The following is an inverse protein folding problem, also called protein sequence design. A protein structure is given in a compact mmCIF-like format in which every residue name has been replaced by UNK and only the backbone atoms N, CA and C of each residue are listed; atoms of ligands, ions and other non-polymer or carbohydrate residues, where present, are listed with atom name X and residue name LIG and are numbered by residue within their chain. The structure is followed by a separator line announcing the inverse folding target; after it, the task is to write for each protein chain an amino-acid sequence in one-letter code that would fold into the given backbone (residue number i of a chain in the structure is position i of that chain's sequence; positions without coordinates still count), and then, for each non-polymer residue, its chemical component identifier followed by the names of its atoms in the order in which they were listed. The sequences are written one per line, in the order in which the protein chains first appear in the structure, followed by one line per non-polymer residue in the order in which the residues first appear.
data_IF_429858967966
#
_entry.id   IF_429858967966
#
_cell.length_a   1.000
_cell.length_b   1.000
_cell.length_c   1.000
_cell.angle_alpha   90.00
_cell.angle_beta   90.00
_cell.angle_gamma   90.00
#
_symmetry.space_group_name_H-M   'P 1'
#
loop_
_entity.id
_entity.type
_entity.pdbx_description
1 polymer ?
#
# COMPACT_ATOMS: atom_id res chain seq x y z
N UNK A 1 -40.22 15.72 -35.26
CA UNK A 1 -39.17 15.47 -35.17
C UNK A 1 -38.10 15.52 -33.40
N UNK A 2 -37.70 14.82 -33.30
CA UNK A 2 -37.71 14.94 -31.76
C UNK A 2 -36.13 15.33 -31.59
N UNK A 3 -35.51 16.23 -31.15
CA UNK A 3 -34.51 16.39 -30.25
C UNK A 3 -34.83 17.06 -29.06
N UNK A 4 -33.94 16.10 -28.05
CA UNK A 4 -32.60 16.46 -27.25
C UNK A 4 -32.31 15.30 -25.93
N UNK A 5 -31.31 14.91 -25.87
CA UNK A 5 -30.41 13.76 -24.22
C UNK A 5 -30.80 14.87 -23.43
N UNK A 6 -31.02 14.34 -22.73
CA UNK A 6 -31.09 14.57 -21.18
C UNK A 6 -30.47 13.29 -20.25
N UNK A 7 -29.25 13.63 -19.51
CA UNK A 7 -28.53 12.10 -19.16
C UNK A 7 -27.12 13.31 -18.49
N UNK A 8 -27.51 13.41 -17.48
CA UNK A 8 -26.07 14.27 -16.37
C UNK A 8 -26.08 13.65 -15.73
N UNK A 9 -25.07 12.38 -15.76
CA UNK A 9 -24.43 12.13 -14.58
C UNK A 9 -23.66 13.01 -13.64
N UNK A 10 -24.13 13.47 -12.66
CA UNK A 10 -23.61 14.37 -11.81
C UNK A 10 -21.96 13.64 -10.93
N UNK A 11 -21.13 13.84 -11.60
CA UNK A 11 -19.53 13.62 -10.77
C UNK A 11 -19.61 13.76 -9.48
N UNK A 12 -19.37 12.84 -8.54
CA UNK A 12 -19.31 12.69 -6.77
C UNK A 12 -18.23 13.74 -6.32
N UNK A 13 -18.47 14.55 -5.43
CA UNK A 13 -17.73 15.35 -4.99
C UNK A 13 -16.47 14.41 -4.25
N UNK A 14 -15.45 14.42 -5.41
CA UNK A 14 -14.00 14.07 -4.03
C UNK A 14 -13.86 16.00 -3.84
N UNK A 15 -13.99 15.59 -2.68
CA UNK A 15 -13.10 16.87 -2.17
C UNK A 15 -11.96 16.80 -2.04
N UNK A 16 -10.92 17.46 -2.54
CA UNK A 16 -9.85 16.85 -1.94
C UNK A 16 -9.34 17.50 -0.89
N UNK A 17 -9.15 16.52 -0.01
CA UNK A 17 -8.59 17.07 1.66
C UNK A 17 -7.68 17.02 1.49
N UNK A 18 -6.69 17.96 2.29
CA UNK A 18 -5.36 18.35 2.22
C UNK A 18 -4.88 17.32 2.93
N UNK A 19 -3.20 16.20 2.44
CA UNK A 19 -2.62 15.32 2.93
C UNK A 19 -2.97 15.45 4.41
N UNK A 20 -4.23 14.85 4.94
CA UNK A 20 -4.09 14.53 6.18
C UNK A 20 -2.35 14.40 6.86
N UNK A 21 -1.92 14.74 8.01
CA UNK A 21 -0.92 14.28 8.57
C UNK A 21 -0.77 12.55 8.74
N UNK A 22 0.61 12.12 8.09
CA UNK A 22 0.41 10.54 8.58
C UNK A 22 -0.09 10.38 9.76
N UNK A 23 -1.15 9.13 9.79
CA UNK A 23 -1.31 8.61 11.03
C UNK A 23 -0.17 8.27 12.33
N UNK A 24 -0.42 8.98 13.04
CA UNK A 24 0.79 8.79 14.33
C UNK A 24 0.34 7.49 14.77
N UNK A 25 -0.28 6.56 14.79
CA UNK A 25 -0.54 5.43 15.34
C UNK A 25 0.37 4.38 14.41
N UNK A 26 0.45 3.53 15.61
CA UNK A 26 1.46 2.32 14.93
C UNK A 26 0.19 1.98 13.54
N UNK A 27 1.24 2.18 12.38
CA UNK A 27 0.52 1.64 11.38
C UNK A 27 0.78 0.33 10.57
N UNK A 28 -0.41 -0.42 10.04
CA UNK A 28 -0.55 -1.57 9.69
C UNK A 28 -1.12 -1.90 8.82
N UNK A 29 -0.80 -2.41 7.74
CA UNK A 29 -0.91 -2.50 6.24
C UNK A 29 -1.13 -4.16 5.69
N UNK A 30 -2.17 -4.58 5.63
CA UNK A 30 -2.54 -5.63 5.31
C UNK A 30 -3.16 -5.69 3.97
N UNK A 31 -4.09 -6.75 3.71
CA UNK A 31 -4.66 -7.21 2.43
C UNK A 31 -6.13 -6.26 2.34
N UNK A 32 -6.02 -5.53 1.63
CA UNK A 32 -7.18 -4.42 1.72
C UNK A 32 -7.21 -3.28 1.71
N UNK A 33 -5.50 -2.97 2.53
CA UNK A 33 -5.23 -1.72 2.62
C UNK A 33 -5.36 -1.21 1.20
N UNK A 34 -5.53 0.20 1.31
CA UNK A 34 -5.17 1.25 0.33
C UNK A 34 -4.19 3.04 0.33
N UNK A 35 -3.24 3.16 -0.41
CA UNK A 35 -2.51 4.57 -0.09
C UNK A 35 -1.39 4.76 0.07
N UNK A 36 -0.81 5.92 -0.07
CA UNK A 36 0.64 6.56 -0.16
C UNK A 36 1.39 5.38 0.59
N UNK A 37 1.08 5.13 2.03
CA UNK A 37 2.02 4.13 2.38
C UNK A 37 2.28 2.71 1.97
N UNK A 38 0.96 2.51 1.32
CA UNK A 38 1.77 1.04 0.36
C UNK A 38 2.56 1.24 -0.73
N UNK A 39 2.01 1.91 -1.08
CA UNK A 39 3.25 2.61 -2.54
C UNK A 39 3.88 2.60 -2.23
N UNK A 40 4.81 2.97 -1.15
CA UNK A 40 5.73 3.33 -0.56
C UNK A 40 6.49 1.56 0.17
N UNK A 41 5.38 1.11 0.30
CA UNK A 41 5.87 -0.77 1.08
C UNK A 41 5.92 -1.62 0.21
N UNK A 42 5.51 -0.99 -1.64
CA UNK A 42 5.66 -1.89 -2.47
C UNK A 42 6.88 -1.10 -3.18
N UNK A 43 6.96 -0.30 -3.34
CA UNK A 43 8.72 0.18 -3.66
C UNK A 43 9.51 -0.34 -3.26
N UNK A 44 9.85 -0.41 -1.49
CA UNK A 44 10.35 -1.11 -0.81
C UNK A 44 10.62 -2.17 -1.15
N UNK A 45 10.03 -2.97 -1.36
CA UNK A 45 9.99 -4.75 -1.52
C UNK A 45 10.15 -5.08 -3.36
N UNK A 46 10.16 -3.90 -3.99
CA UNK A 46 10.99 -3.82 -5.47
C UNK A 46 12.18 -3.14 -5.66
N UNK A 47 12.80 -2.58 -4.49
CA UNK A 47 14.23 -2.66 -4.21
C UNK A 47 14.88 -4.09 -3.74
N UNK A 48 14.47 -4.46 -3.31
CA UNK A 48 14.56 -6.06 -3.04
C UNK A 48 14.61 -7.16 -4.22
N UNK A 49 13.63 -6.99 -5.28
CA UNK A 49 13.04 -7.52 -5.85
C UNK A 49 12.08 -8.70 -5.60
N UNK A 50 11.55 -8.12 -4.58
CA UNK A 50 10.45 -9.22 -4.09
C UNK A 50 8.94 -8.72 -4.44
N UNK A 51 8.79 -7.80 -5.23
CA UNK A 51 7.62 -7.59 -5.62
C UNK A 51 8.08 -7.02 -6.90
N UNK A 52 7.56 -7.59 -8.19
CA UNK A 52 7.48 -7.19 -9.14
C UNK A 52 6.58 -6.05 -9.92
N UNK A 53 5.07 -5.97 -9.42
CA UNK A 53 4.39 -5.26 -9.80
C UNK A 53 4.78 -3.12 -9.50
N UNK A 54 3.60 -2.52 -9.90
CA UNK A 54 3.89 -1.11 -10.00
C UNK A 54 3.71 -0.76 -8.10
N UNK A 55 4.01 0.41 -7.85
CA UNK A 55 3.33 1.02 -6.29
C UNK A 55 2.29 1.72 -6.86
N UNK A 56 1.55 0.54 -6.86
CA UNK A 56 -0.30 1.48 -7.41
C UNK A 56 -1.22 1.78 -6.11
N UNK A 57 -0.38 1.65 -4.85
CA UNK A 57 -0.96 1.84 -3.46
C UNK A 57 -1.65 0.78 -2.81
N UNK A 58 -1.87 -0.25 -3.90
CA UNK A 58 -2.91 -1.57 -3.20
C UNK A 58 -2.19 -2.51 -2.51
N UNK A 59 -3.29 -2.91 -1.53
CA UNK A 59 -2.52 -4.12 -0.46
C UNK A 59 -2.83 -5.36 -1.55
N UNK A 60 -2.75 -5.97 -2.17
CA UNK A 60 -3.43 -7.43 -2.70
C UNK A 60 -2.62 -8.55 -1.99
N UNK A 61 -3.22 -9.36 -2.68
CA UNK A 61 -2.30 -11.03 -2.85
C UNK A 61 -1.21 -11.18 -3.18
N UNK A 62 -0.43 -10.38 -3.84
CA UNK A 62 0.53 -10.07 -4.13
C UNK A 62 1.49 -9.66 -3.72
N UNK A 63 1.61 -8.58 -3.25
CA UNK A 63 1.77 -7.68 -2.03
C UNK A 63 2.20 -8.40 -0.41
N UNK A 64 0.82 -9.17 -0.35
CA UNK A 64 0.78 -10.34 1.01
C UNK A 64 2.02 -11.08 0.63
N UNK A 65 1.78 -12.15 -0.45
CA UNK A 65 2.94 -12.96 -0.50
C UNK A 65 4.50 -12.09 -0.69
N UNK A 66 4.38 -11.03 -1.08
CA UNK A 66 5.79 -10.55 -1.19
C UNK A 66 6.44 -10.11 0.56
N UNK A 67 5.35 -9.46 1.16
CA UNK A 67 5.59 -9.33 2.63
C UNK A 67 6.15 -10.52 3.58
N UNK A 68 5.16 -11.30 2.81
CA UNK A 68 5.58 -13.13 3.46
C UNK A 68 6.46 -13.43 3.41
N UNK A 69 7.15 -13.24 2.30
CA UNK A 69 8.26 -13.73 2.02
C UNK A 69 9.62 -12.95 2.26
N UNK A 70 9.30 -11.48 2.01
CA UNK A 70 10.44 -10.81 3.25
C UNK A 70 10.79 -11.13 4.28
N UNK A 71 9.30 -11.48 5.26
CA UNK A 71 9.36 -11.87 6.40
C UNK A 71 10.42 -13.35 7.05
N UNK A 72 9.95 -14.28 5.86
CA UNK A 72 10.59 -15.26 5.88
C UNK A 72 12.16 -15.29 5.33
N UNK A 73 12.22 -14.58 4.76
CA UNK A 73 13.50 -14.59 3.58
C UNK A 73 14.49 -13.90 4.92
N UNK A 74 14.05 -12.62 5.77
CA UNK A 74 15.08 -12.26 6.71
C UNK A 74 14.43 -12.36 8.12
N UNK A 75 14.08 -13.52 8.72
CA UNK A 75 13.99 -14.10 9.67
C UNK A 75 13.01 -13.03 10.93
N UNK A 76 12.00 -12.23 10.03
CA UNK A 76 11.71 -11.22 10.88
C UNK A 76 9.99 -11.87 11.27
N UNK A 77 10.13 -11.92 13.12
CA UNK A 77 9.39 -12.17 13.82
C UNK A 77 8.26 -11.40 14.69
N UNK A 78 6.98 -11.78 14.60
CA UNK A 78 6.26 -10.52 15.99
C UNK A 78 5.15 -10.25 15.21
N UNK A 79 5.42 -10.04 13.87
CA UNK A 79 4.12 -9.58 12.84
C UNK A 79 3.36 -10.59 12.33
N UNK A 80 1.73 -11.07 11.80
CA UNK A 80 1.58 -12.42 10.83
C UNK A 80 1.88 -12.36 9.86
N UNK A 81 2.03 -13.40 9.23
CA UNK A 81 2.65 -13.86 7.72
C UNK A 81 1.44 -13.08 6.57
N UNK A 82 2.50 -12.20 5.82
CA UNK A 82 1.95 -11.30 4.86
C UNK A 82 1.45 -9.63 5.64
N UNK A 83 1.88 -9.44 7.28
CA UNK A 83 1.17 -8.02 7.54
C UNK A 83 2.43 -7.12 7.84
N UNK A 84 2.80 -5.97 7.14
CA UNK A 84 3.04 -5.19 7.41
C UNK A 84 3.36 -4.38 8.92
N UNK A 85 3.40 -5.08 9.87
CA UNK A 85 3.45 -4.12 11.36
C UNK A 85 4.87 -3.98 11.56
N UNK A 86 5.08 -3.06 12.55
CA UNK A 86 5.97 -2.41 13.30
C UNK A 86 7.19 -3.16 12.92
N UNK A 87 7.17 -4.53 13.35
CA UNK A 87 8.56 -5.45 13.22
C UNK A 87 8.98 -5.34 11.58
N UNK A 88 8.12 -5.59 10.73
CA UNK A 88 8.43 -5.49 9.34
C UNK A 88 8.42 -4.67 8.67
N UNK A 89 7.92 -3.33 9.31
CA UNK A 89 8.64 -2.29 9.43
C UNK A 89 10.04 -1.60 9.19
N UNK A 90 10.16 -1.98 10.57
CA UNK A 90 11.47 -1.26 10.63
C UNK A 90 12.48 -2.23 10.28
N UNK A 91 12.57 -3.39 9.90
CA UNK A 91 13.27 -4.30 9.05
C UNK A 91 13.14 -3.93 7.63
N UNK A 92 12.05 -3.91 7.17
CA UNK A 92 12.06 -3.41 5.91
C UNK A 92 12.93 -1.60 5.32
N UNK A 93 12.26 -1.08 6.31
CA UNK A 93 12.94 0.70 6.11
C UNK A 93 14.63 0.51 6.58
N UNK A 94 14.78 -0.04 7.29
CA UNK A 94 16.51 -0.52 7.25
C UNK A 94 17.85 -1.15 6.23
N UNK A 95 16.90 -1.55 5.44
CA UNK A 95 17.26 -2.16 4.05
C UNK A 95 17.04 -1.76 3.34
N UNK A 96 16.41 -0.75 2.66
CA UNK A 96 15.85 0.03 1.68
C UNK A 96 16.05 1.27 2.19
N UNK A 97 16.31 2.19 0.94
CA UNK A 97 16.10 3.47 0.51
C UNK A 97 14.66 4.19 1.21
N UNK A 98 14.72 5.31 1.21
CA UNK A 98 13.36 5.59 0.91
C UNK A 98 12.55 5.44 -0.12
N UNK A 99 11.52 5.71 -0.26
CA UNK A 99 10.54 5.81 -1.85
C UNK A 99 10.75 6.40 -3.07
#
# INVERSE_FOLDING_TARGET
APTRASGSVADSPYSPTPPSAPPTGPLVLREGAAGPEVAELQGRLRQLGLYPGAGSGRYDAEVRAAVARYQRLYGVTGDPDGVYGAGTRASLESRTAGP
#
